data_IF_945681824778
#
_entry.id   IF_945681824778
#
_cell.length_a   1.000
_cell.length_b   1.000
_cell.length_c   1.000
_cell.angle_alpha   90.00
_cell.angle_beta   90.00
_cell.angle_gamma   90.00
#
_symmetry.space_group_name_H-M   'P 1'
#
loop_
_entity.id
_entity.type
_entity.pdbx_description
1 polymer ?
#
# COMPACT_ATOMS: atom_id res chain seq x y z
N UNK A 1 -7.64 -29.40 47.21
CA UNK A 1 -6.64 -30.16 47.77
C UNK A 1 -6.86 -31.95 47.72
N UNK A 2 -7.12 -32.62 46.38
CA UNK A 2 -7.81 -33.65 46.81
C UNK A 2 -6.50 -34.48 46.14
N UNK A 3 -6.05 -35.17 47.32
CA UNK A 3 -4.63 -35.97 47.21
C UNK A 3 -5.56 -37.62 47.04
N UNK A 4 -5.09 -38.36 45.93
CA UNK A 4 -5.65 -39.55 45.80
C UNK A 4 -4.53 -40.76 45.97
N UNK A 5 -4.21 -41.40 46.68
CA UNK A 5 -3.49 -42.63 46.92
C UNK A 5 -3.26 -43.23 45.73
N UNK A 6 -4.51 -43.54 45.15
CA UNK A 6 -4.22 -44.67 43.84
C UNK A 6 -3.85 -43.83 42.52
N UNK A 7 -3.15 -44.31 41.61
CA UNK A 7 -2.73 -44.23 40.27
C UNK A 7 -4.24 -44.01 38.97
N UNK A 8 -4.96 -44.93 39.81
CA UNK A 8 -5.90 -45.44 38.97
C UNK A 8 -7.11 -44.43 38.59
N UNK A 9 -7.51 -44.10 40.34
CA UNK A 9 -8.33 -43.04 40.67
C UNK A 9 -8.13 -41.81 40.18
N UNK A 10 -6.79 -41.62 40.23
CA UNK A 10 -6.28 -39.92 39.72
C UNK A 10 -6.30 -40.04 38.66
N UNK A 11 -6.19 -41.14 37.88
CA UNK A 11 -6.40 -41.21 36.06
C UNK A 11 -7.65 -40.70 35.65
N UNK A 12 -8.71 -41.56 36.58
CA UNK A 12 -10.09 -41.64 36.30
C UNK A 12 -10.61 -40.33 36.67
N UNK A 13 -10.16 -39.48 37.68
CA UNK A 13 -10.13 -37.59 37.57
C UNK A 13 -9.92 -37.36 37.51
N UNK A 14 -9.16 -37.36 36.22
CA UNK A 14 -7.89 -36.52 35.84
C UNK A 14 -8.43 -36.42 34.12
N UNK A 15 -8.93 -37.05 33.77
CA UNK A 15 -10.05 -37.52 32.73
C UNK A 15 -8.56 -38.63 31.50
N UNK A 16 -7.78 -38.91 32.19
CA UNK A 16 -7.14 -40.19 31.36
C UNK A 16 -7.05 -41.00 31.70
N UNK A 17 -5.79 -41.87 30.98
CA UNK A 17 -5.90 -43.60 31.28
C UNK A 17 -4.53 -43.30 32.13
N UNK A 18 -4.43 -44.44 32.99
CA UNK A 18 -3.48 -44.69 33.60
C UNK A 18 -1.73 -44.82 33.17
N UNK A 19 -1.72 -45.38 32.15
CA UNK A 19 -0.98 -45.26 31.14
C UNK A 19 -0.18 -44.19 31.07
N UNK A 20 -1.20 -42.93 30.10
CA UNK A 20 -1.13 -42.08 30.09
C UNK A 20 -0.51 -41.02 31.57
N UNK A 21 -0.65 -41.44 32.71
CA UNK A 21 -0.45 -40.98 33.89
C UNK A 21 0.97 -41.27 34.07
N UNK A 22 1.00 -42.05 33.88
CA UNK A 22 2.80 -42.87 34.53
C UNK A 22 3.45 -42.36 33.25
N UNK A 23 3.33 -42.50 31.81
CA UNK A 23 4.31 -41.75 31.01
C UNK A 23 4.57 -40.34 31.04
N UNK A 24 3.60 -39.44 31.86
CA UNK A 24 3.92 -38.34 31.86
C UNK A 24 4.66 -38.16 33.33
N UNK A 25 4.95 -38.75 34.33
CA UNK A 25 5.81 -38.55 35.39
C UNK A 25 7.06 -39.03 35.00
N UNK A 26 7.42 -40.03 34.00
CA UNK A 26 8.74 -40.71 33.07
C UNK A 26 9.07 -39.92 32.27
N UNK A 27 8.50 -39.16 31.59
CA UNK A 27 9.10 -38.28 30.36
C UNK A 27 9.23 -36.56 31.04
N UNK A 28 8.55 -36.55 31.94
CA UNK A 28 8.46 -34.93 32.16
C UNK A 28 9.08 -35.00 33.09
N UNK A 29 10.25 -34.36 33.28
CA UNK A 29 11.09 -34.11 35.27
C UNK A 29 10.94 -33.39 36.08
N UNK A 30 9.22 -32.51 35.00
CA UNK A 30 8.98 -31.26 36.02
C UNK A 30 7.40 -31.95 36.24
N UNK A 31 7.11 -32.76 36.31
CA UNK A 31 6.00 -33.23 37.02
C UNK A 31 5.83 -33.17 38.23
N UNK A 32 4.63 -32.61 38.73
CA UNK A 32 4.66 -32.84 40.07
C UNK A 32 5.14 -34.31 41.04
N UNK A 33 5.68 -33.82 42.22
CA UNK A 33 5.78 -35.41 43.19
C UNK A 33 4.53 -35.93 43.68
N UNK A 34 4.71 -37.20 43.68
CA UNK A 34 3.92 -37.91 43.69
C UNK A 34 4.04 -38.57 44.87
N UNK A 35 4.94 -38.48 46.16
CA UNK A 35 5.17 -39.50 46.89
C UNK A 35 4.38 -39.29 47.79
N UNK A 36 3.42 -38.87 48.14
CA UNK A 36 2.84 -38.32 49.15
C UNK A 36 1.28 -38.57 48.74
N UNK A 37 0.82 -39.01 47.29
CA UNK A 37 0.19 -39.50 46.72
C UNK A 37 -0.39 -38.36 45.60
N UNK A 38 -1.56 -38.41 44.51
CA UNK A 38 -1.29 -37.77 43.47
C UNK A 38 -2.24 -36.44 43.35
N UNK A 39 -1.81 -35.41 43.37
CA UNK A 39 -2.53 -34.23 43.71
C UNK A 39 -2.37 -33.81 42.32
N UNK A 40 -3.88 -33.45 41.93
CA UNK A 40 -5.06 -33.33 41.41
C UNK A 40 -5.10 -31.74 40.56
N UNK A 41 -4.87 -31.48 41.76
CA UNK A 41 -4.83 -29.77 41.59
C UNK A 41 -3.11 -29.20 40.93
N UNK A 42 -2.28 -30.01 41.42
CA UNK A 42 -0.77 -29.61 40.85
C UNK A 42 -0.77 -30.27 39.45
N UNK A 43 -1.48 -31.20 39.39
CA UNK A 43 -1.18 -31.94 37.83
C UNK A 43 -2.03 -31.71 37.13
N UNK A 44 -3.05 -30.72 37.20
CA UNK A 44 -4.20 -30.13 36.44
C UNK A 44 -3.35 -28.74 35.87
N UNK A 45 -3.01 -28.18 37.17
CA UNK A 45 -1.66 -26.88 36.64
C UNK A 45 -0.75 -27.09 36.14
N UNK A 46 -0.13 -27.94 36.07
CA UNK A 46 1.68 -28.65 35.20
C UNK A 46 0.28 -28.70 33.81
N UNK A 47 -0.12 -29.44 33.93
CA UNK A 47 -0.63 -29.53 32.49
C UNK A 47 -1.01 -28.19 31.62
N UNK A 48 -1.87 -27.32 32.37
CA UNK A 48 -2.16 -26.35 31.72
C UNK A 48 -0.65 -25.80 31.07
N UNK A 49 0.16 -25.44 31.98
CA UNK A 49 1.42 -24.67 31.46
C UNK A 49 2.22 -25.55 30.66
N UNK A 50 2.13 -26.88 30.23
CA UNK A 50 2.78 -27.54 29.06
C UNK A 50 2.00 -27.42 27.87
N UNK A 51 0.76 -27.29 27.45
CA UNK A 51 -0.66 -26.45 26.80
C UNK A 51 0.10 -25.59 26.17
N UNK A 52 0.55 -24.52 27.39
CA UNK A 52 0.64 -22.87 26.86
C UNK A 52 1.65 -23.06 26.25
N UNK A 53 3.04 -23.65 26.59
CA UNK A 53 4.22 -23.53 25.85
C UNK A 53 4.19 -24.49 24.57
N UNK A 54 2.87 -25.15 24.72
CA UNK A 54 3.56 -26.37 23.14
C UNK A 54 2.41 -25.35 22.16
N UNK A 55 1.73 -24.26 22.04
CA UNK A 55 1.08 -23.67 21.09
C UNK A 55 1.15 -23.18 20.26
N UNK A 56 1.79 -22.93 19.29
CA UNK A 56 1.77 -22.51 17.90
C UNK A 56 0.88 -21.81 17.26
N UNK A 57 -0.54 -21.88 17.90
CA UNK A 57 -1.61 -21.68 17.45
C UNK A 57 -1.63 -20.12 17.71
N UNK A 58 -1.04 -19.99 19.07
CA UNK A 58 -1.20 -18.28 19.90
C UNK A 58 0.21 -17.70 18.57
N UNK A 59 0.98 -17.77 18.63
CA UNK A 59 1.90 -17.28 17.53
C UNK A 59 1.33 -16.94 16.59
N UNK A 60 0.84 -17.97 16.06
CA UNK A 60 -0.16 -17.82 14.23
C UNK A 60 -1.28 -16.79 14.29
N UNK A 61 -1.86 -16.90 15.35
CA UNK A 61 -3.23 -15.84 15.74
C UNK A 61 -2.62 -14.48 15.51
N UNK A 62 -1.79 -14.35 16.62
CA UNK A 62 -0.83 -13.20 16.90
C UNK A 62 -0.60 -12.61 15.61
N UNK A 63 0.75 -13.30 14.67
CA UNK A 63 1.00 -13.19 13.25
C UNK A 63 -0.31 -12.46 12.13
N UNK A 64 -1.53 -13.06 12.24
CA UNK A 64 -2.66 -12.76 11.37
C UNK A 64 -2.95 -11.83 11.97
N UNK A 65 -3.25 -11.51 13.56
CA UNK A 65 -3.89 -10.53 13.35
C UNK A 65 -3.02 -8.67 13.08
N UNK A 66 -1.55 -9.15 13.18
CA UNK A 66 -0.64 -7.75 12.99
C UNK A 66 -0.95 -7.98 11.50
N UNK A 67 -0.99 -8.65 10.36
CA UNK A 67 -1.11 -8.94 8.79
C UNK A 67 -2.54 -8.20 8.70
N UNK A 68 -3.27 -8.34 9.50
CA UNK A 68 -4.74 -7.76 8.99
C UNK A 68 -4.80 -6.06 9.56
N UNK A 69 -3.97 -5.97 10.85
CA UNK A 69 -3.76 -4.54 10.81
C UNK A 69 -2.88 -3.60 9.99
N UNK A 70 -2.24 -4.86 9.61
CA UNK A 70 -1.30 -3.79 8.44
C UNK A 70 -2.21 -3.87 7.16
N UNK A 71 -2.87 -4.60 6.69
CA UNK A 71 -4.16 -4.59 5.48
C UNK A 71 -5.08 -3.39 5.72
N UNK A 72 -5.32 -3.43 6.72
CA UNK A 72 -6.40 -2.17 7.29
C UNK A 72 -5.60 -1.04 7.38
N UNK A 73 -4.45 -0.75 7.72
CA UNK A 73 -3.80 0.33 7.38
C UNK A 73 -3.61 0.83 6.31
N UNK A 74 -3.19 0.02 5.56
CA UNK A 74 -2.99 0.09 3.84
C UNK A 74 -4.45 0.59 2.90
N UNK A 75 -5.78 0.37 3.57
CA UNK A 75 -6.84 0.35 2.90
C UNK A 75 -7.62 1.65 3.81
N UNK A 76 -6.41 2.13 4.59
CA UNK A 76 -7.42 3.16 5.42
C UNK A 76 -6.59 4.70 4.83
N UNK A 77 -5.11 4.14 4.64
CA UNK A 77 -4.49 5.15 3.86
C UNK A 77 -5.07 5.34 2.63
N UNK A 78 -5.35 4.25 2.11
CA UNK A 78 -5.92 4.66 0.65
C UNK A 78 -7.42 5.45 0.41
N UNK A 79 -8.05 4.82 2.08
CA UNK A 79 -9.26 5.58 1.61
C UNK A 79 -9.19 7.22 2.00
N UNK A 80 -8.18 7.48 3.28
CA UNK A 80 -7.65 8.84 3.11
C UNK A 80 -7.15 9.85 2.42
N UNK A 81 -6.33 9.23 1.40
CA UNK A 81 -5.78 9.79 0.48
C UNK A 81 -7.41 10.32 -1.04
N UNK A 82 -8.05 9.33 -0.91
CA UNK A 82 -9.41 9.58 -1.82
C UNK A 82 -10.30 10.80 -1.47
N UNK A 83 -10.77 11.29 0.17
CA UNK A 83 -11.27 11.74 0.81
C UNK A 83 -10.31 13.27 0.88
N UNK A 84 -8.94 13.12 1.03
CA UNK A 84 -8.10 14.58 0.41
C UNK A 84 -8.50 14.69 -0.91
N UNK A 85 -8.26 13.82 -2.06
CA UNK A 85 -8.07 14.10 -2.99
C UNK A 85 -9.95 14.55 -3.86
N UNK A 86 -10.77 14.02 -3.17
CA UNK A 86 -12.22 15.30 -2.65
C UNK A 86 -12.33 16.24 -2.31
N UNK A 87 -11.40 16.52 -1.26
CA UNK A 87 -11.64 17.62 -0.96
C UNK A 87 -11.02 18.81 -1.42
N UNK A 88 -10.03 18.57 -2.05
CA UNK A 88 -8.88 19.36 -3.20
C UNK A 88 -10.13 19.69 -4.54
N UNK A 89 -10.56 18.87 -4.77
CA UNK A 89 -11.55 18.72 -6.15
C UNK A 89 -12.88 19.67 -5.59
N UNK A 90 -13.16 19.78 -4.00
CA UNK A 90 -14.60 20.50 -3.86
C UNK A 90 -14.03 22.04 -3.72
N UNK A 91 -12.71 22.08 -3.29
CA UNK A 91 -12.40 23.52 -2.74
C UNK A 91 -11.92 23.92 -3.85
N UNK A 92 -11.87 23.08 -5.57
CA UNK A 92 -11.33 23.90 -7.02
C UNK A 92 -9.65 24.13 -6.86
N UNK A 93 -8.95 23.19 -6.09
CA UNK A 93 -7.68 23.67 -6.22
C UNK A 93 -7.25 22.47 -7.28
N UNK A 94 -8.12 21.43 -7.42
CA UNK A 94 -7.70 20.65 -8.23
C UNK A 94 -9.02 20.79 -9.62
N UNK A 95 -7.94 21.82 -10.96
CA UNK A 95 -8.87 21.76 -12.39
C UNK A 95 -8.87 20.12 -12.71
N UNK A 96 -9.97 19.64 -13.03
CA UNK A 96 -10.66 18.71 -14.55
C UNK A 96 -9.84 18.40 -15.35
N UNK A 97 -9.22 17.42 -15.43
CA UNK A 97 -8.18 17.17 -16.55
C UNK A 97 -8.60 17.68 -17.67
N UNK A 98 -9.57 17.09 -18.17
CA UNK A 98 -9.82 17.57 -19.66
C UNK A 98 -10.37 18.68 -19.85
N UNK A 99 -10.95 19.51 -18.56
CA UNK A 99 -11.04 21.14 -18.94
C UNK A 99 -9.35 21.41 -19.16
N UNK A 100 -8.48 21.39 -18.65
CA UNK A 100 -7.07 21.56 -18.49
C UNK A 100 -6.66 21.21 -19.96
N UNK A 101 -6.95 20.16 -20.58
CA UNK A 101 -6.07 19.64 -21.74
C UNK A 101 -6.94 20.86 -22.67
N UNK A 102 -8.40 20.73 -22.66
CA UNK A 102 -8.88 21.61 -23.68
C UNK A 102 -8.49 22.41 -23.41
N UNK A 103 -8.60 23.49 -22.58
CA UNK A 103 -7.73 25.10 -22.33
C UNK A 103 -6.54 24.99 -22.79
N UNK A 104 -5.51 24.16 -22.66
CA UNK A 104 -4.45 23.58 -23.29
C UNK A 104 -4.24 23.74 -24.91
N UNK A 105 -5.28 22.97 -25.05
CA UNK A 105 -5.05 23.04 -26.83
C UNK A 105 -5.87 24.18 -27.25
N UNK A 106 -6.84 25.02 -27.02
CA UNK A 106 -7.27 25.99 -27.24
C UNK A 106 -6.22 27.54 -27.25
N UNK A 107 -5.40 27.53 -26.38
CA UNK A 107 -4.03 28.10 -25.71
C UNK A 107 -3.21 27.95 -26.89
N UNK A 108 -2.87 26.73 -27.50
CA UNK A 108 -1.88 26.65 -28.34
C UNK A 108 -2.37 26.74 -29.87
N UNK A 109 -3.29 26.59 -30.60
CA UNK A 109 -4.35 26.62 -31.26
C UNK A 109 -4.26 28.35 -31.75
N UNK A 110 -4.48 28.35 -30.88
CA UNK A 110 -4.60 30.73 -30.79
C UNK A 110 -3.16 30.72 -30.71
N UNK A 111 -1.69 29.94 -30.27
CA UNK A 111 -0.28 31.13 -30.49
C UNK A 111 -0.50 30.43 -31.67
N UNK A 112 -0.22 29.08 -32.31
CA UNK A 112 -0.26 29.14 -33.58
C UNK A 112 -0.99 29.72 -34.89
N UNK A 113 -2.05 29.98 -34.62
CA UNK A 113 -2.76 31.19 -35.56
C UNK A 113 -1.99 32.27 -35.23
N UNK A 114 -1.86 33.02 -34.34
CA UNK A 114 -0.93 33.76 -34.04
C UNK A 114 0.54 33.95 -34.97
N UNK A 115 1.27 32.73 -34.75
CA UNK A 115 2.66 32.31 -35.49
C UNK A 115 2.23 32.65 -36.72
N UNK A 116 1.23 32.21 -37.50
CA UNK A 116 1.03 31.83 -39.20
C UNK A 116 0.23 33.83 -39.45
N UNK A 117 -0.12 34.79 -38.51
CA UNK A 117 -0.19 36.13 -39.12
C UNK A 117 0.82 37.01 -39.04
N UNK A 118 1.75 36.26 -37.64
CA UNK A 118 3.10 37.42 -37.48
C UNK A 118 3.67 37.99 -38.53
N UNK A 119 4.42 36.38 -39.33
CA UNK A 119 4.98 37.49 -40.66
C UNK A 119 4.20 38.80 -41.49
N UNK A 120 3.18 38.55 -41.72
CA UNK A 120 2.10 39.39 -42.48
C UNK A 120 2.14 40.41 -41.85
N UNK A 121 1.74 40.38 -40.33
CA UNK A 121 1.93 41.83 -39.65
C UNK A 121 2.49 42.63 -39.59
N UNK A 122 3.89 41.94 -39.28
CA UNK A 122 5.26 42.39 -39.28
C UNK A 122 5.46 43.22 -40.70
N UNK A 123 5.29 42.32 -41.78
CA UNK A 123 5.44 42.41 -43.57
C UNK A 123 4.68 43.86 -43.53
N UNK A 124 3.47 43.98 -42.94
CA UNK A 124 2.56 45.12 -43.15
C UNK A 124 3.22 46.59 -42.43
N UNK A 125 4.25 46.38 -41.48
CA UNK A 125 4.74 47.97 -40.89
C UNK A 125 5.83 48.12 -41.36
N UNK A 126 6.28 47.03 -42.14
CA UNK A 126 7.67 47.13 -42.87
C UNK A 126 7.77 48.03 -44.80
N UNK A 127 9.01 48.65 -44.63
CA UNK A 127 8.91 49.26 -45.98
C UNK A 127 8.72 48.36 -47.13
N UNK A 128 8.41 48.65 -48.61
CA UNK A 128 8.07 48.22 -49.49
C UNK A 128 9.51 47.13 -50.35
N UNK A 129 10.27 47.40 -50.00
CA UNK A 129 11.46 46.45 -50.19
C UNK A 129 11.72 45.50 -49.13
N UNK A 130 11.32 45.83 -47.90
CA UNK A 130 11.49 45.15 -46.63
C UNK A 130 10.24 44.16 -46.53
N UNK A 131 9.43 44.40 -47.25
CA UNK A 131 7.78 43.87 -47.16
C UNK A 131 8.36 42.13 -47.71
N UNK A 132 8.73 42.14 -48.85
CA UNK A 132 8.93 41.34 -49.71
C UNK A 132 10.23 40.40 -49.38
N UNK A 133 11.51 40.56 -48.05
CA UNK A 133 12.27 39.86 -47.69
C UNK A 133 11.96 39.31 -46.51
N UNK A 134 11.29 40.28 -45.25
CA UNK A 134 10.72 39.64 -44.10
C UNK A 134 9.79 39.04 -44.28
N UNK A 135 9.11 38.96 -44.85
CA UNK A 135 7.82 38.02 -44.80
C UNK A 135 8.02 36.47 -45.25
N UNK A 136 9.10 36.37 -45.99
CA UNK A 136 9.11 34.56 -46.59
C UNK A 136 10.48 34.11 -45.24
N UNK A 137 11.54 35.37 -45.01
CA UNK A 137 12.00 34.40 -43.97
C UNK A 137 11.49 34.71 -42.47
N UNK A 138 10.61 34.70 -41.93
CA UNK A 138 10.35 35.03 -40.82
C UNK A 138 9.30 33.79 -40.93
N UNK A 139 8.17 33.17 -41.91
CA UNK A 139 8.16 32.18 -42.12
C UNK A 139 8.83 30.94 -42.32
N UNK A 140 10.02 31.28 -43.06
CA UNK A 140 11.20 29.77 -43.01
C UNK A 140 11.37 29.82 -41.72
N UNK A 141 11.88 30.52 -40.70
CA UNK A 141 12.15 30.32 -39.49
C UNK A 141 11.21 30.18 -38.81
N UNK A 142 9.85 30.04 -38.87
CA UNK A 142 8.83 29.64 -37.74
C UNK A 142 8.47 28.39 -38.27
N UNK A 143 9.14 27.80 -39.77
CA UNK A 143 8.40 26.64 -40.22
C UNK A 143 10.14 25.74 -39.15
N UNK A 144 10.96 25.97 -39.66
CA UNK A 144 12.23 25.41 -39.26
C UNK A 144 12.04 25.40 -37.97
N UNK A 145 11.66 26.30 -36.90
CA UNK A 145 11.37 25.92 -35.31
C UNK A 145 10.34 25.11 -35.25
N UNK A 146 9.15 24.65 -36.17
CA UNK A 146 8.05 23.72 -35.91
C UNK A 146 8.86 22.58 -35.28
N UNK A 147 9.64 22.27 -36.77
CA UNK A 147 10.24 21.24 -37.22
C UNK A 147 11.31 20.64 -36.49
N UNK A 148 12.07 21.84 -35.78
CA UNK A 148 12.43 21.48 -34.58
C UNK A 148 11.90 20.70 -33.32
N UNK A 149 11.03 21.54 -32.94
CA UNK A 149 10.26 21.16 -31.34
C UNK A 149 9.23 19.55 -31.88
N UNK A 150 9.05 19.47 -33.48
CA UNK A 150 8.30 17.97 -33.67
C UNK A 150 9.61 17.03 -33.65
N UNK A 151 10.57 17.34 -33.70
CA UNK A 151 12.28 15.98 -33.96
C UNK A 151 12.22 16.26 -31.75
N UNK A 152 12.15 17.30 -31.38
CA UNK A 152 12.48 17.14 -29.64
C UNK A 152 10.98 16.38 -29.28
N UNK A 153 10.34 16.91 -29.95
CA UNK A 153 8.77 16.12 -28.95
C UNK A 153 8.73 14.37 -29.13
N UNK A 154 9.24 13.86 -29.98
CA UNK A 154 9.68 12.35 -30.73
C UNK A 154 10.69 12.21 -29.51
N UNK A 155 11.62 12.55 -29.40
CA UNK A 155 13.04 12.29 -28.27
C UNK A 155 12.69 12.32 -27.14
N UNK A 156 11.46 12.55 -26.36
CA UNK A 156 10.72 13.13 -24.91
C UNK A 156 10.68 11.88 -24.94
N UNK A 157 10.75 11.33 -23.35
CA UNK A 157 10.49 10.01 -22.88
C UNK A 157 8.70 9.99 -22.75
N UNK A 158 8.25 9.17 -23.16
CA UNK A 158 6.46 9.54 -23.34
C UNK A 158 6.44 8.72 -21.88
N UNK A 159 6.22 9.31 -21.01
CA UNK A 159 6.12 9.14 -19.47
C UNK A 159 4.19 8.22 -19.11
#
# INVERSE_FOLDING_TARGET
MAIVAEQKEAADKLGVTARTLRDWREQHPDFPDCSAGYDLDAITAWRDRLAKKGSDRGTQMQTLKVARAAEALKRDKIRTRKEELHLQEQEKELLPRPSYELFLANILSGLADWCEQLPDLLAGECCKKCKKAIGPRIKAELDRRREQLAEDLKRSPQE
#
